data_IF_629082849781
#
_entry.id   IF_629082849781
#
_cell.length_a   1.000
_cell.length_b   1.000
_cell.length_c   1.000
_cell.angle_alpha   90.00
_cell.angle_beta   90.00
_cell.angle_gamma   90.00
#
_symmetry.space_group_name_H-M   'P 1'
#
loop_
_entity.id
_entity.type
_entity.pdbx_description
1 polymer ?
#
# COMPACT_ATOMS: atom_id res chain seq x y z
N UNK A 1 -14.29 -10.93 -2.45
CA UNK A 1 -14.16 -11.78 -3.90
C UNK A 1 -15.56 -12.16 -3.76
N UNK A 2 -16.49 -12.68 -5.24
CA UNK A 2 -17.09 -13.25 -4.97
C UNK A 2 -17.66 -14.57 -5.61
N UNK A 3 -18.43 -15.65 -5.23
CA UNK A 3 -18.83 -17.07 -5.69
C UNK A 3 -19.60 -16.86 -6.09
N UNK A 4 -20.22 -17.35 -7.39
CA UNK A 4 -21.92 -17.46 -7.73
C UNK A 4 -21.54 -18.96 -8.41
N UNK A 5 -22.85 -19.62 -8.19
CA UNK A 5 -23.58 -20.71 -9.24
C UNK A 5 -25.02 -20.99 -9.08
N UNK A 6 -24.87 -21.33 -10.62
CA UNK A 6 -26.46 -21.48 -10.59
C UNK A 6 -26.83 -23.61 -11.37
N UNK A 7 -27.79 -23.64 -11.27
CA UNK A 7 -28.17 -24.80 -11.53
C UNK A 7 -29.32 -24.43 -12.39
N UNK A 8 -29.81 -25.43 -13.31
CA UNK A 8 -30.82 -25.18 -13.92
C UNK A 8 -31.22 -27.43 -14.76
N UNK A 9 -32.90 -27.38 -14.24
CA UNK A 9 -33.38 -28.56 -13.76
C UNK A 9 -34.02 -29.16 -15.63
N UNK A 10 -34.41 -29.98 -15.85
CA UNK A 10 -34.71 -30.45 -17.61
C UNK A 10 -35.67 -29.70 -17.83
N UNK A 11 -36.60 -29.41 -16.68
CA UNK A 11 -37.82 -28.62 -17.19
C UNK A 11 -37.18 -26.93 -17.07
N UNK A 12 -36.54 -26.73 -16.80
CA UNK A 12 -35.92 -25.51 -17.36
C UNK A 12 -36.35 -24.33 -16.18
N UNK A 13 -36.16 -25.04 -14.84
CA UNK A 13 -36.15 -24.09 -14.00
C UNK A 13 -34.93 -23.55 -13.02
N UNK A 14 -34.23 -22.35 -12.66
CA UNK A 14 -33.33 -21.81 -12.40
C UNK A 14 -33.24 -21.84 -10.92
N UNK A 15 -31.92 -22.03 -10.27
CA UNK A 15 -31.57 -21.51 -8.64
C UNK A 15 -30.63 -21.08 -8.93
N UNK A 16 -30.18 -20.65 -7.97
CA UNK A 16 -28.53 -19.51 -8.29
C UNK A 16 -28.43 -18.96 -6.63
N UNK A 17 -27.03 -19.45 -6.05
CA UNK A 17 -26.09 -18.80 -5.09
C UNK A 17 -25.04 -17.97 -5.21
N UNK A 18 -24.94 -17.35 -4.06
CA UNK A 18 -24.48 -16.10 -3.60
C UNK A 18 -23.56 -16.16 -2.58
N UNK A 19 -22.03 -16.54 -2.94
CA UNK A 19 -21.12 -16.30 -1.51
C UNK A 19 -20.37 -15.32 -1.59
N UNK A 20 -20.39 -14.34 -0.98
CA UNK A 20 -19.66 -12.87 -0.92
C UNK A 20 -18.69 -13.05 0.15
N UNK A 21 -17.04 -13.04 -0.37
CA UNK A 21 -15.99 -13.82 0.32
C UNK A 21 -15.27 -12.53 0.71
N UNK A 22 -14.74 -12.00 1.59
CA UNK A 22 -13.65 -10.64 1.69
C UNK A 22 -11.76 -11.53 2.16
N UNK A 23 -11.32 -10.51 1.55
CA UNK A 23 -9.77 -10.74 1.98
C UNK A 23 -9.63 -10.06 2.44
N UNK A 24 -9.07 -9.32 4.09
CA UNK A 24 -8.94 -8.55 5.12
C UNK A 24 -7.32 -8.99 4.60
N UNK A 25 -6.55 -7.31 4.48
CA UNK A 25 -5.01 -7.51 4.29
C UNK A 25 -4.97 -6.18 4.97
N UNK A 26 -4.28 -6.65 5.96
CA UNK A 26 -3.36 -5.50 6.51
C UNK A 26 -1.96 -5.06 6.41
N UNK A 27 -2.64 -3.26 5.80
CA UNK A 27 -1.47 -2.63 5.09
C UNK A 27 -0.17 -2.25 6.31
N UNK A 28 0.71 -2.46 5.69
CA UNK A 28 2.07 -2.12 6.93
C UNK A 28 3.31 -0.99 5.92
N UNK A 29 3.55 -0.48 6.31
CA UNK A 29 4.99 0.48 5.90
C UNK A 29 6.12 0.91 6.98
N UNK A 30 7.05 0.38 6.14
CA UNK A 30 8.59 0.46 6.79
C UNK A 30 9.32 1.69 6.64
N UNK A 31 10.20 2.23 7.40
CA UNK A 31 10.91 3.67 6.86
C UNK A 31 12.03 3.08 7.38
N UNK A 32 13.58 3.69 6.30
CA UNK A 32 14.80 3.23 6.61
C UNK A 32 15.13 4.51 6.16
N UNK A 33 15.83 4.81 7.73
CA UNK A 33 16.60 5.98 7.54
C UNK A 33 18.21 6.41 7.34
N UNK A 34 18.69 6.98 6.32
CA UNK A 34 19.70 6.94 6.10
C UNK A 34 20.62 7.27 7.49
N UNK A 35 21.90 7.16 7.21
CA UNK A 35 22.97 7.25 8.04
C UNK A 35 23.29 8.57 8.45
N UNK A 36 23.84 8.89 9.74
CA UNK A 36 23.62 10.24 9.88
C UNK A 36 25.17 10.92 9.03
N UNK A 37 24.92 11.64 8.43
CA UNK A 37 26.28 12.38 7.31
C UNK A 37 25.83 13.44 7.17
N UNK A 38 26.94 14.46 6.54
CA UNK A 38 27.14 15.66 6.58
C UNK A 38 25.86 16.33 5.03
N UNK A 39 25.44 14.80 4.84
CA UNK A 39 24.40 15.44 3.41
C UNK A 39 23.52 15.81 3.93
N UNK A 40 23.18 17.09 2.89
CA UNK A 40 21.85 17.71 3.16
C UNK A 40 20.68 17.18 2.04
N UNK A 41 21.36 16.46 1.19
CA UNK A 41 19.84 15.73 0.59
C UNK A 41 19.42 14.09 0.84
N UNK A 42 19.68 13.96 2.20
CA UNK A 42 19.90 12.06 2.61
C UNK A 42 18.55 11.70 1.72
N UNK A 43 19.16 10.33 0.85
CA UNK A 43 17.78 9.65 0.19
C UNK A 43 17.09 8.82 1.73
N UNK A 44 15.79 8.55 1.58
CA UNK A 44 14.87 8.11 2.49
C UNK A 44 14.34 6.93 2.24
N UNK A 45 14.35 5.71 2.36
CA UNK A 45 13.40 4.87 1.46
C UNK A 45 12.66 3.64 2.14
N UNK A 46 12.01 3.34 2.02
CA UNK A 46 10.97 1.85 2.33
C UNK A 46 10.58 1.62 1.84
N UNK A 47 9.56 0.13 2.37
CA UNK A 47 8.68 -0.79 1.56
C UNK A 47 7.16 -0.51 2.46
N UNK A 48 6.38 -0.96 1.43
CA UNK A 48 4.88 -1.07 1.84
C UNK A 48 4.38 -2.56 1.60
N UNK A 49 3.82 -3.48 2.63
CA UNK A 49 2.90 -4.11 2.24
C UNK A 49 1.45 -4.16 2.03
N UNK A 50 0.53 -4.79 1.55
CA UNK A 50 -0.66 -4.59 1.11
C UNK A 50 -1.25 -3.09 0.71
N UNK A 51 -0.10 -1.84 0.12
CA UNK A 51 -0.38 -0.97 -0.37
C UNK A 51 -0.61 -0.43 -2.25
N UNK A 52 -1.01 -0.20 -2.84
CA UNK A 52 -0.77 -0.30 -4.31
C UNK A 52 0.26 0.57 -4.78
N UNK A 53 0.30 0.39 -6.11
CA UNK A 53 1.20 1.60 -6.58
C UNK A 53 0.17 2.84 -7.23
N UNK A 54 1.39 3.79 -6.85
CA UNK A 54 0.32 5.33 -6.92
C UNK A 54 0.16 5.88 -5.65
N UNK A 55 -0.03 5.09 -4.90
CA UNK A 55 -0.52 5.67 -3.20
C UNK A 55 0.62 6.49 -3.24
N UNK A 56 0.57 7.89 -2.11
CA UNK A 56 0.86 8.81 -1.41
C UNK A 56 1.41 8.02 -0.37
N UNK A 57 3.18 8.58 -0.32
CA UNK A 57 3.75 8.55 0.71
C UNK A 57 4.46 9.38 1.63
N UNK A 58 4.24 10.44 2.73
CA UNK A 58 4.67 11.38 2.57
C UNK A 58 5.44 11.12 4.11
N UNK A 59 6.58 11.84 3.94
CA UNK A 59 7.66 11.97 4.88
C UNK A 59 7.84 13.20 5.70
N UNK A 60 7.87 12.96 6.75
CA UNK A 60 8.19 14.15 7.57
C UNK A 60 9.48 14.41 8.14
N UNK A 61 10.58 15.28 8.05
CA UNK A 61 11.87 15.02 8.46
C UNK A 61 12.18 15.91 9.42
N UNK A 62 12.44 15.77 10.95
CA UNK A 62 12.48 16.89 11.73
C UNK A 62 13.74 16.69 11.92
N UNK A 63 14.63 18.60 12.07
CA UNK A 63 15.75 18.45 12.71
C UNK A 63 16.00 18.60 13.89
N UNK A 64 17.12 18.57 14.65
CA UNK A 64 17.49 18.69 16.19
C UNK A 64 17.16 20.16 16.65
N UNK A 65 16.54 20.58 15.90
CA UNK A 65 16.22 22.26 16.41
C UNK A 65 14.39 22.62 16.29
N UNK A 66 13.92 20.84 15.84
CA UNK A 66 12.51 21.42 15.91
C UNK A 66 12.31 21.81 14.35
N UNK A 67 12.80 22.18 13.62
CA UNK A 67 12.19 22.22 12.38
C UNK A 67 12.21 21.33 11.31
N UNK A 68 10.75 20.91 10.76
CA UNK A 68 10.27 20.32 9.82
C UNK A 68 10.41 20.59 8.50
N UNK A 69 10.66 19.61 7.50
CA UNK A 69 10.48 19.83 6.09
C UNK A 69 9.52 18.12 5.89
N UNK A 70 8.62 18.49 4.90
CA UNK A 70 7.57 17.65 4.41
C UNK A 70 8.18 16.99 3.09
N UNK A 71 8.31 15.97 2.63
CA UNK A 71 8.65 15.21 1.15
C UNK A 71 7.73 14.58 0.39
N UNK A 72 6.96 14.66 -0.37
CA UNK A 72 5.62 13.21 -0.97
C UNK A 72 6.73 12.75 -1.79
N UNK A 73 6.24 11.59 -1.88
CA UNK A 73 6.77 10.33 -2.92
C UNK A 73 5.42 9.18 -3.19
N UNK A 74 5.49 8.67 -3.92
CA UNK A 74 4.15 7.18 -4.41
C UNK A 74 5.01 5.78 -4.67
N UNK A 75 4.46 5.06 -4.10
CA UNK A 75 4.36 3.70 -4.07
C UNK A 75 4.67 3.06 -4.79
N UNK A 76 5.75 2.51 -5.18
CA UNK A 76 6.23 1.77 -6.99
C UNK A 76 5.44 0.27 -7.10
N UNK A 77 5.61 -0.24 -8.55
CA UNK A 77 5.23 -1.44 -8.32
C UNK A 77 5.23 -2.48 -7.35
N UNK A 78 6.62 -2.72 -6.70
CA UNK A 78 7.52 -3.86 -6.07
C UNK A 78 7.03 -3.36 -4.57
N UNK A 79 5.87 -1.96 -4.23
CA UNK A 79 6.22 -1.82 -2.61
C UNK A 79 6.64 -1.11 -2.07
N UNK A 80 7.99 -0.66 -3.16
CA UNK A 80 9.28 0.23 -2.49
C UNK A 80 8.72 1.58 -2.79
N UNK A 81 9.38 2.20 -1.59
CA UNK A 81 9.32 4.15 -1.78
C UNK A 81 10.80 4.53 -1.50
N UNK A 82 11.05 5.85 -2.26
CA UNK A 82 12.16 6.98 -2.34
C UNK A 82 11.82 8.09 -2.32
N UNK A 83 12.08 8.94 -1.56
CA UNK A 83 12.38 10.10 -1.58
C UNK A 83 13.88 10.88 -1.41
N UNK A 84 14.20 12.01 -1.27
CA UNK A 84 15.62 12.96 -1.84
C UNK A 84 15.47 13.90 -0.94
#
# INVERSE_FOLDING_TARGET
>A
YTAEASVKDPAGNEAAAKDDGSVDTAAAITVDAPALTNDNTPTITGTTTDVEEGQVVTVVVTDSQGNTQTVTTTVKADGSYSVD
#
